data_IF_998066001537
#
_entry.id   IF_998066001537
#
_cell.length_a   1.000
_cell.length_b   1.000
_cell.length_c   1.000
_cell.angle_alpha   90.00
_cell.angle_beta   90.00
_cell.angle_gamma   90.00
#
_symmetry.space_group_name_H-M   'P 1'
#
loop_
_entity.id
_entity.type
_entity.pdbx_description
1 polymer ?
#
# COMPACT_ATOMS: atom_id res chain seq x y z
N UNK A 1 -4.69 32.24 -14.18
CA UNK A 1 -4.27 32.12 -12.81
C UNK A 1 -5.85 30.96 -12.10
N UNK A 2 -5.11 30.65 -11.26
CA UNK A 2 -6.04 29.54 -10.58
C UNK A 2 -6.08 30.14 -9.29
N UNK A 3 -8.03 29.94 -8.98
CA UNK A 3 -8.72 30.63 -7.74
C UNK A 3 -8.29 29.71 -7.06
N UNK A 4 -8.06 29.89 -5.48
CA UNK A 4 -7.59 28.96 -4.57
C UNK A 4 -9.03 28.60 -4.24
N UNK A 5 -9.55 26.97 -4.20
CA UNK A 5 -10.81 26.68 -3.49
C UNK A 5 -10.55 26.17 -2.49
N UNK A 6 -11.20 26.45 -1.62
CA UNK A 6 -11.58 25.38 -0.20
C UNK A 6 -11.83 24.06 -0.16
N UNK A 7 -11.07 23.63 0.97
CA UNK A 7 -11.64 21.98 0.52
C UNK A 7 -11.02 20.85 0.15
N UNK A 8 -10.02 21.71 -0.69
CA UNK A 8 -9.56 21.11 -2.01
C UNK A 8 -10.55 20.78 -3.15
N UNK A 9 -11.65 21.56 -3.32
CA UNK A 9 -12.90 22.08 -4.57
C UNK A 9 -13.67 20.92 -4.29
N UNK A 10 -14.07 20.48 -3.43
CA UNK A 10 -14.68 19.33 -2.94
C UNK A 10 -16.34 20.09 -2.32
N UNK A 11 -17.35 19.73 -2.74
CA UNK A 11 -18.72 20.11 -2.29
C UNK A 11 -18.55 19.91 -0.56
N UNK A 12 -19.36 21.05 0.09
CA UNK A 12 -19.24 20.92 1.44
C UNK A 12 -20.53 20.00 1.92
N UNK A 13 -21.48 20.32 1.41
CA UNK A 13 -23.13 19.74 0.92
C UNK A 13 -22.82 18.64 1.35
N UNK A 14 -22.27 18.05 -0.02
CA UNK A 14 -22.45 16.62 -0.01
C UNK A 14 -21.25 15.83 1.39
N UNK A 15 -20.29 16.23 1.70
CA UNK A 15 -19.81 15.87 2.95
C UNK A 15 -20.55 15.63 4.07
N UNK A 16 -21.35 16.81 4.29
CA UNK A 16 -22.44 17.01 5.64
C UNK A 16 -23.35 16.05 5.12
N UNK A 17 -24.14 15.78 4.36
CA UNK A 17 -25.71 15.29 3.89
C UNK A 17 -25.21 13.63 4.13
N UNK A 18 -24.19 13.53 3.19
CA UNK A 18 -23.92 12.00 3.12
C UNK A 18 -22.94 11.63 4.15
N UNK A 19 -22.57 12.12 4.96
CA UNK A 19 -21.94 11.62 6.20
C UNK A 19 -20.36 11.69 5.70
N UNK A 20 -19.89 12.12 4.89
CA UNK A 20 -18.36 11.93 4.43
C UNK A 20 -17.96 11.91 3.14
N UNK A 21 -18.95 11.46 2.49
CA UNK A 21 -19.00 11.30 0.88
C UNK A 21 -18.03 12.99 0.55
N UNK A 22 -17.01 12.56 -0.14
CA UNK A 22 -16.27 13.36 -1.28
C UNK A 22 -16.72 13.59 -2.50
N UNK A 23 -17.79 14.59 -2.68
CA UNK A 23 -17.69 14.85 -4.64
C UNK A 23 -16.96 15.53 -4.50
N UNK A 24 -16.50 15.75 -5.56
CA UNK A 24 -15.39 17.15 -6.79
C UNK A 24 -16.74 17.99 -6.97
N UNK A 25 -16.37 19.24 -6.94
CA UNK A 25 -17.73 20.57 -6.74
C UNK A 25 -16.91 20.70 -8.65
N UNK A 26 -17.91 21.16 -9.51
CA UNK A 26 -18.81 21.62 -10.59
C UNK A 26 -17.95 23.06 -10.24
N UNK A 27 -17.11 23.88 -11.04
CA UNK A 27 -16.94 25.42 -11.33
C UNK A 27 -18.11 25.89 -12.14
N UNK A 28 -18.46 25.48 -13.08
CA UNK A 28 -19.19 25.33 -13.87
C UNK A 28 -20.94 26.05 -13.23
N UNK A 29 -20.90 25.53 -12.18
CA UNK A 29 -22.43 25.36 -11.68
C UNK A 29 -21.94 26.50 -11.15
N UNK A 30 -21.20 26.92 -10.65
CA UNK A 30 -20.91 28.92 -9.97
C UNK A 30 -19.85 28.39 -8.43
N UNK A 31 -19.15 29.38 -8.14
CA UNK A 31 -18.45 29.32 -7.00
C UNK A 31 -19.08 30.39 -6.06
N UNK A 32 -19.42 29.77 -4.85
CA UNK A 32 -19.52 30.80 -3.44
C UNK A 32 -18.46 31.70 -3.04
N UNK A 33 -18.56 32.54 -2.78
CA UNK A 33 -17.36 33.26 -1.69
C UNK A 33 -17.87 33.66 -0.65
N UNK A 34 -17.94 33.40 0.29
CA UNK A 34 -17.92 33.51 1.88
C UNK A 34 -17.22 34.02 2.76
N UNK A 35 -16.93 34.81 3.24
CA UNK A 35 -15.74 35.03 4.34
C UNK A 35 -14.56 35.18 3.60
N UNK A 36 -14.20 35.65 2.32
CA UNK A 36 -13.00 35.64 1.81
C UNK A 36 -11.92 34.20 1.74
N UNK A 37 -12.96 33.09 1.31
CA UNK A 37 -13.04 32.03 0.79
C UNK A 37 -14.04 31.42 0.04
N UNK A 38 -13.82 30.42 -1.20
CA UNK A 38 -13.94 29.86 -2.17
C UNK A 38 -14.96 28.84 -2.19
N UNK A 39 -15.73 28.57 -2.18
CA UNK A 39 -16.61 27.22 -2.09
C UNK A 39 -17.22 26.86 -3.63
N UNK A 40 -16.88 25.40 -3.73
CA UNK A 40 -17.57 24.78 -5.26
C UNK A 40 -18.44 23.64 -4.62
N UNK A 41 -19.60 23.10 -5.65
CA UNK A 41 -20.40 22.70 -5.24
C UNK A 41 -20.78 21.66 -6.34
N UNK A 42 -21.26 20.48 -6.51
CA UNK A 42 -21.50 19.32 -7.39
C UNK A 42 -23.06 19.52 -7.84
N UNK A 43 -23.48 20.29 -6.99
CA UNK A 43 -24.85 20.62 -7.43
C UNK A 43 -25.95 22.06 -7.41
N UNK A 44 -26.53 22.35 -7.92
CA UNK A 44 -27.45 23.74 -7.52
C UNK A 44 -27.87 23.98 -5.97
N UNK A 45 -28.74 22.57 -5.97
CA UNK A 45 -29.71 22.37 -4.62
C UNK A 45 -28.32 22.69 -3.30
N UNK A 46 -26.97 21.66 -3.35
CA UNK A 46 -26.37 22.23 -2.63
C UNK A 46 -25.49 23.43 -2.80
N UNK A 47 -25.69 24.41 -3.56
CA UNK A 47 -24.91 25.45 -3.19
C UNK A 47 -25.87 26.65 -2.79
N UNK A 48 -27.58 26.41 -3.17
CA UNK A 48 -28.40 27.59 -2.38
C UNK A 48 -28.54 27.04 -1.14
N UNK A 49 -28.82 25.75 -0.50
CA UNK A 49 -28.97 25.14 0.78
C UNK A 49 -27.74 26.06 1.84
N UNK A 50 -26.41 25.69 0.50
CA UNK A 50 -25.38 26.64 1.47
C UNK A 50 -25.43 27.92 1.92
N UNK A 51 -25.72 28.77 0.46
CA UNK A 51 -26.32 30.02 0.27
C UNK A 51 -27.32 30.58 1.81
N UNK A 52 -28.34 29.77 2.47
CA UNK A 52 -29.06 30.10 3.19
C UNK A 52 -28.38 29.89 4.67
N UNK A 53 -27.70 29.01 4.65
CA UNK A 53 -27.32 28.48 6.05
C UNK A 53 -25.91 28.31 6.27
N UNK A 54 -24.62 29.01 5.86
CA UNK A 54 -23.25 28.61 5.16
C UNK A 54 -22.76 28.12 6.56
N UNK A 55 -22.90 28.54 8.09
CA UNK A 55 -22.45 28.00 8.98
C UNK A 55 -22.40 27.03 9.97
N UNK A 56 -23.92 26.51 9.36
CA UNK A 56 -24.55 24.88 9.77
C UNK A 56 -23.40 24.20 9.24
N UNK A 57 -23.66 24.28 7.92
CA UNK A 57 -22.39 23.62 6.68
C UNK A 57 -20.81 23.52 7.59
N UNK A 58 -20.42 23.98 7.98
CA UNK A 58 -18.85 24.40 8.14
C UNK A 58 -18.68 23.88 9.62
N UNK A 59 -20.02 24.06 10.66
CA UNK A 59 -19.45 23.24 11.97
C UNK A 59 -20.10 22.05 11.84
N UNK A 60 -20.44 21.51 11.18
CA UNK A 60 -21.11 20.24 10.61
C UNK A 60 -19.89 19.20 10.17
N UNK A 61 -19.18 20.25 9.29
CA UNK A 61 -18.49 19.71 8.54
C UNK A 61 -16.99 19.25 9.48
N UNK A 62 -16.62 19.94 10.54
CA UNK A 62 -16.15 19.83 11.84
C UNK A 62 -16.32 18.80 12.65
N UNK A 63 -17.56 18.57 12.55
CA UNK A 63 -18.01 17.57 13.83
C UNK A 63 -17.48 16.65 12.67
N UNK A 64 -18.09 16.08 11.20
CA UNK A 64 -17.96 14.72 10.73
C UNK A 64 -16.60 14.54 10.86
N UNK A 65 -15.14 15.62 10.87
CA UNK A 65 -14.03 15.20 10.71
C UNK A 65 -13.63 15.27 11.92
N UNK A 66 -14.52 15.14 13.59
CA UNK A 66 -14.04 14.54 14.54
C UNK A 66 -14.35 12.85 14.16
N UNK A 67 -15.61 12.46 13.55
CA UNK A 67 -16.13 11.67 14.02
C UNK A 67 -14.98 10.73 13.05
N UNK A 68 -14.36 11.02 11.81
CA UNK A 68 -13.70 10.72 10.14
C UNK A 68 -12.68 11.21 10.28
N UNK A 69 -11.70 11.08 11.08
CA UNK A 69 -10.15 11.68 10.93
C UNK A 69 -9.06 11.85 9.76
N UNK A 70 -9.30 10.83 8.97
CA UNK A 70 -9.38 10.88 7.84
C UNK A 70 -9.39 12.17 6.37
N UNK A 71 -10.92 12.65 6.59
CA UNK A 71 -11.38 14.03 6.06
C UNK A 71 -10.21 15.06 6.65
N UNK A 72 -9.91 15.17 7.84
CA UNK A 72 -8.98 16.08 8.04
C UNK A 72 -7.75 16.93 7.40
N UNK A 73 -7.01 15.03 6.55
CA UNK A 73 -6.19 15.26 5.69
C UNK A 73 -7.00 15.55 4.11
N UNK A 74 -7.62 14.75 4.15
CA UNK A 74 -8.13 14.98 2.52
C UNK A 74 -8.91 16.37 2.42
N UNK A 75 -9.20 16.86 3.27
CA UNK A 75 -9.99 18.15 2.73
C UNK A 75 -8.55 19.27 3.03
N UNK A 76 -7.23 19.41 3.68
CA UNK A 76 -6.63 19.86 3.80
C UNK A 76 -7.19 20.88 5.42
N UNK A 77 -7.88 20.38 6.49
CA UNK A 77 -8.61 21.61 7.41
C UNK A 77 -7.18 21.77 8.60
N UNK A 78 -6.30 20.94 8.67
CA UNK A 78 -5.19 20.38 9.50
C UNK A 78 -4.68 21.93 10.33
N UNK A 79 -5.00 22.90 9.88
CA UNK A 79 -5.06 24.21 10.83
C UNK A 79 -6.24 24.20 12.04
N UNK A 80 -7.24 23.34 11.95
CA UNK A 80 -8.00 23.46 12.46
C UNK A 80 -8.28 22.60 13.76
N UNK A 81 -7.13 21.71 13.67
CA UNK A 81 -7.43 20.14 14.16
C UNK A 81 -5.68 20.35 14.85
N UNK A 82 -4.74 21.15 15.51
CA UNK A 82 -3.55 20.67 15.80
C UNK A 82 -3.20 20.06 16.28
N UNK A 83 -4.23 19.18 17.58
CA UNK A 83 -4.00 17.56 17.78
C UNK A 83 -4.18 16.48 17.26
N UNK A 84 -4.90 16.12 15.89
CA UNK A 84 -5.48 15.56 14.98
C UNK A 84 -4.43 15.73 14.09
N UNK A 85 -3.24 16.23 14.12
CA UNK A 85 -2.36 16.11 12.51
C UNK A 85 -1.35 14.91 12.63
N UNK A 86 -1.40 14.37 11.63
CA UNK A 86 -0.52 12.87 11.50
C UNK A 86 0.88 13.25 12.02
N UNK A 87 1.57 14.79 11.82
CA UNK A 87 2.90 14.97 12.13
C UNK A 87 3.15 14.92 13.57
N UNK A 88 1.94 15.30 14.05
CA UNK A 88 1.85 15.57 15.80
C UNK A 88 1.49 14.33 16.49
N UNK A 89 0.97 13.47 15.73
CA UNK A 89 0.82 12.20 16.20
C UNK A 89 1.91 10.94 16.16
N UNK A 90 2.83 11.19 15.05
CA UNK A 90 3.85 10.66 14.75
C UNK A 90 4.93 11.04 15.84
N UNK A 91 4.91 12.54 16.05
CA UNK A 91 5.97 13.21 17.15
C UNK A 91 5.65 12.65 18.56
N UNK A 92 4.74 11.36 19.09
CA UNK A 92 4.40 11.17 20.21
C UNK A 92 4.09 12.10 21.16
N UNK A 93 3.61 12.93 20.89
CA UNK A 93 3.54 13.96 22.31
C UNK A 93 1.47 13.62 22.84
N UNK A 94 1.25 13.56 23.97
CA UNK A 94 0.02 13.71 24.38
C UNK A 94 -0.63 14.44 23.87
N UNK A 95 -2.43 14.79 23.79
CA UNK A 95 -2.91 15.24 23.70
C UNK A 95 -3.46 16.16 24.70
N UNK A 96 -2.35 17.43 25.32
CA UNK A 96 -3.69 18.07 26.33
C UNK A 96 -2.55 19.04 27.01
N UNK A 97 -2.45 19.96 26.96
CA UNK A 97 -2.12 20.72 28.48
C UNK A 97 -0.44 21.03 28.45
N UNK A 98 -0.21 22.15 28.91
CA UNK A 98 1.44 22.74 29.44
C UNK A 98 2.64 22.63 28.96
N UNK A 99 2.38 24.03 29.75
CA UNK A 99 4.24 24.69 29.14
C UNK A 99 4.79 23.95 29.86
N UNK A 100 6.39 23.89 29.34
CA UNK A 100 7.54 23.70 30.03
C UNK A 100 8.11 22.46 29.44
N UNK A 101 8.75 21.42 28.72
CA UNK A 101 9.52 20.69 28.58
C UNK A 101 10.46 19.87 27.12
N UNK A 102 11.42 20.27 27.05
CA UNK A 102 12.28 20.36 25.92
C UNK A 102 12.11 18.90 25.44
N UNK A 103 11.55 18.23 24.65
CA UNK A 103 11.21 17.06 24.09
C UNK A 103 12.16 17.09 22.59
N UNK A 104 13.96 17.35 22.62
CA UNK A 104 14.31 16.80 22.23
C UNK A 104 14.34 15.35 21.36
N UNK A 105 13.68 15.05 20.24
CA UNK A 105 14.21 13.71 19.44
C UNK A 105 15.41 13.92 18.87
N UNK A 106 16.19 13.37 18.95
CA UNK A 106 17.36 13.49 18.13
C UNK A 106 16.76 12.91 16.65
N UNK A 107 17.32 13.96 15.88
CA UNK A 107 17.19 13.45 14.30
C UNK A 107 16.02 14.45 14.28
N UNK A 108 15.15 15.27 14.35
CA UNK A 108 14.27 15.73 13.27
C UNK A 108 14.59 17.39 13.37
N UNK A 109 14.95 18.07 12.40
CA UNK A 109 15.43 19.49 12.26
C UNK A 109 13.94 20.23 11.65
N UNK A 110 13.95 21.18 11.57
CA UNK A 110 12.76 22.15 11.18
C UNK A 110 12.09 22.22 10.02
N UNK A 111 12.29 21.24 9.24
CA UNK A 111 11.79 20.80 7.80
C UNK A 111 11.69 19.82 7.64
N UNK A 112 10.12 19.53 6.95
CA UNK A 112 9.99 18.45 6.33
C UNK A 112 10.10 17.58 5.05
N UNK A 113 11.38 17.65 5.51
CA UNK A 113 11.71 16.44 4.72
C UNK A 113 11.84 14.81 4.58
N UNK A 114 11.32 14.04 4.18
CA UNK A 114 11.17 12.78 4.46
C UNK A 114 12.46 11.99 4.37
N UNK A 115 12.85 11.56 5.84
CA UNK A 115 13.88 11.22 6.21
C UNK A 115 14.41 10.03 5.56
N UNK A 116 15.61 9.94 4.82
CA UNK A 116 15.89 8.69 4.10
C UNK A 116 16.35 7.55 4.74
N UNK A 117 15.86 6.92 5.26
CA UNK A 117 16.78 5.73 5.80
C UNK A 117 16.91 4.59 5.16
N UNK A 118 18.04 4.47 5.43
CA UNK A 118 18.28 2.74 4.65
C UNK A 118 17.27 1.71 5.57
N UNK A 119 16.72 1.70 4.54
CA UNK A 119 15.55 0.05 4.75
C UNK A 119 16.64 -1.37 4.42
N UNK A 120 17.05 -2.13 5.52
CA UNK A 120 17.83 -3.39 4.57
C UNK A 120 16.44 -4.72 5.14
N UNK A 121 16.01 -5.06 3.91
CA UNK A 121 14.82 -6.46 4.63
C UNK A 121 15.93 -7.69 4.40
N UNK A 122 15.76 -8.47 5.77
CA UNK A 122 16.77 -9.60 5.81
C UNK A 122 15.58 -10.30 5.58
N UNK A 123 15.69 -11.16 5.10
CA UNK A 123 14.79 -12.69 4.81
C UNK A 123 15.06 -13.39 5.64
N UNK A 124 13.98 -13.83 6.59
CA UNK A 124 14.31 -14.60 7.62
C UNK A 124 15.06 -16.08 7.18
N UNK A 125 16.28 -16.63 7.69
CA UNK A 125 16.95 -17.96 7.29
C UNK A 125 16.30 -18.97 7.83
N UNK A 126 15.21 -19.11 8.60
CA UNK A 126 14.81 -20.29 9.41
C UNK A 126 13.17 -19.36 9.32
N UNK A 127 11.72 -19.73 8.35
CA UNK A 127 11.14 -19.93 8.62
C UNK A 127 10.93 -20.89 9.67
N UNK A 128 9.69 -20.74 10.81
CA UNK A 128 9.24 -21.23 11.78
C UNK A 128 7.76 -22.03 11.16
N UNK A 129 7.91 -23.21 10.26
CA UNK A 129 6.38 -23.31 9.41
C UNK A 129 5.63 -24.22 10.60
N UNK A 130 6.09 -24.74 11.48
CA UNK A 130 5.26 -25.39 12.62
C UNK A 130 5.70 -25.29 13.95
N UNK A 131 4.69 -25.03 15.05
CA UNK A 131 4.49 -24.75 16.44
C UNK A 131 4.31 -26.09 16.77
N UNK A 132 4.84 -27.30 16.18
CA UNK A 132 4.30 -28.92 17.04
C UNK A 132 6.13 -28.90 17.44
N UNK A 133 6.31 -29.54 18.70
CA UNK A 133 7.35 -29.87 18.89
C UNK A 133 7.23 -31.38 18.17
N UNK A 134 8.31 -32.17 17.81
CA UNK A 134 8.89 -33.83 17.64
C UNK A 134 8.90 -34.19 18.68
N UNK A 135 9.89 -33.80 19.74
CA UNK A 135 10.50 -34.63 21.10
C UNK A 135 9.29 -34.01 22.49
N UNK A 136 8.17 -33.42 22.16
CA UNK A 136 7.19 -33.04 22.93
C UNK A 136 6.39 -34.81 23.83
N UNK A 137 6.35 -34.90 25.07
CA UNK A 137 5.78 -35.83 25.43
C UNK A 137 5.05 -35.82 26.56
N UNK A 138 3.44 -35.82 26.14
CA UNK A 138 2.66 -35.57 27.49
C UNK A 138 2.82 -36.10 28.78
N UNK A 139 3.43 -37.24 28.52
CA UNK A 139 3.58 -38.30 30.39
C UNK A 139 4.85 -37.71 30.85
N UNK A 140 4.58 -37.61 32.31
CA UNK A 140 5.79 -37.43 33.00
C UNK A 140 6.31 -38.53 33.31
N UNK A 141 6.29 -39.91 32.99
CA UNK A 141 7.45 -40.43 32.95
C UNK A 141 7.90 -40.94 32.31
N UNK A 142 7.59 -40.76 31.17
CA UNK A 142 8.54 -40.57 30.23
C UNK A 142 9.88 -39.13 29.75
N UNK A 143 9.05 -38.36 30.74
CA UNK A 143 10.14 -37.18 30.86
C UNK A 143 11.61 -37.51 32.17
N UNK A 144 10.81 -38.27 32.71
CA UNK A 144 11.74 -38.79 34.35
C UNK A 144 12.81 -40.17 33.66
N UNK A 145 12.24 -40.69 32.53
CA UNK A 145 13.03 -41.93 31.87
C UNK A 145 14.40 -40.67 31.12
N UNK A 146 13.97 -39.91 30.33
CA UNK A 146 14.73 -39.47 29.56
C UNK A 146 15.66 -38.46 30.23
N UNK A 147 15.09 -37.24 31.02
CA UNK A 147 16.08 -37.08 32.47
C UNK A 147 16.93 -37.76 33.04
N UNK A 148 16.69 -39.08 33.53
CA UNK A 148 17.49 -40.27 34.17
C UNK A 148 18.79 -40.90 33.04
N UNK A 149 18.13 -41.20 31.95
CA UNK A 149 19.08 -41.21 30.86
C UNK A 149 20.45 -39.97 30.65
N UNK A 150 19.95 -38.82 30.28
CA UNK A 150 20.94 -38.12 29.83
C UNK A 150 22.01 -37.70 31.45
N UNK A 151 21.30 -37.67 32.52
CA UNK A 151 22.56 -38.19 34.11
C UNK A 151 22.81 -39.05 33.91
N UNK A 152 22.69 -40.21 33.28
CA UNK A 152 23.43 -41.50 33.21
C UNK A 152 24.77 -41.17 32.28
N UNK A 153 24.13 -40.48 31.01
CA UNK A 153 25.00 -40.22 30.14
C UNK A 153 26.36 -39.22 30.48
N UNK A 154 25.87 -38.22 30.83
CA UNK A 154 26.21 -37.25 31.67
C UNK A 154 27.71 -38.35 32.72
N UNK A 155 27.55 -39.43 33.56
CA UNK A 155 28.13 -39.71 34.34
C UNK A 155 29.06 -40.92 33.44
N UNK A 156 28.54 -41.19 32.38
CA UNK A 156 29.50 -42.29 31.06
C UNK A 156 30.30 -41.04 30.76
N UNK A 157 31.38 -41.06 30.98
CA UNK A 157 32.81 -40.39 30.55
C UNK A 157 33.09 -41.85 29.47
N UNK A 158 33.06 -40.95 28.11
CA UNK A 158 33.06 -42.04 26.69
C UNK A 158 35.10 -42.03 26.92
N UNK A 159 35.69 -43.27 27.32
CA UNK A 159 36.91 -43.43 27.44
C UNK A 159 37.33 -43.64 25.77
N UNK A 160 36.81 -42.89 24.61
CA UNK A 160 37.40 -43.44 23.88
C UNK A 160 39.38 -42.17 23.63
N UNK A 161 39.82 -43.15 23.99
CA UNK A 161 41.59 -42.64 24.43
C UNK A 161 41.55 -42.46 22.78
N UNK A 162 41.55 -41.17 22.10
CA UNK A 162 42.01 -41.07 20.87
C UNK A 162 42.88 -39.71 21.25
N UNK A 163 44.33 -40.38 21.33
CA UNK A 163 45.71 -39.27 21.46
C UNK A 163 45.84 -38.68 20.19
N UNK A 164 45.99 -37.36 20.29
CA UNK A 164 46.53 -36.65 19.06
C UNK A 164 47.69 -37.65 18.10
N UNK A 165 48.23 -38.86 18.43
CA UNK A 165 48.93 -39.74 17.70
C UNK A 165 48.40 -40.66 16.63
N UNK A 166 46.38 -40.72 17.05
CA UNK A 166 45.96 -41.16 15.96
C UNK A 166 45.42 -40.37 14.24
N UNK A 167 45.81 -39.43 14.91
CA UNK A 167 45.28 -38.01 13.81
C UNK A 167 45.69 -38.48 12.26
N UNK A 168 46.82 -39.22 12.78
CA UNK A 168 47.72 -39.14 11.73
C UNK A 168 48.13 -40.96 11.37
N UNK A 169 47.24 -41.23 11.38
CA UNK A 169 47.06 -42.82 11.23
C UNK A 169 45.92 -43.19 10.08
N UNK A 170 44.76 -42.21 10.17
CA UNK A 170 44.13 -42.07 9.25
C UNK A 170 43.98 -41.67 7.32
N UNK A 171 44.02 -43.03 6.38
CA UNK A 171 44.02 -42.43 5.42
C UNK A 171 42.26 -41.32 4.93
N UNK A 172 42.50 -40.42 4.62
CA UNK A 172 41.57 -39.54 4.21
C UNK A 172 41.87 -39.38 2.58
N UNK A 173 41.29 -40.44 2.04
CA UNK A 173 40.25 -40.17 0.74
C UNK A 173 38.57 -39.23 0.35
N UNK A 174 39.68 -38.03 0.20
CA UNK A 174 38.37 -37.61 -0.59
C UNK A 174 37.76 -37.83 -1.94
N UNK A 175 36.78 -38.47 -2.04
CA UNK A 175 35.79 -38.29 -3.34
C UNK A 175 35.23 -37.27 -3.85
N UNK A 176 36.02 -36.77 -4.82
CA UNK A 176 35.58 -35.59 -6.07
C UNK A 176 34.34 -36.11 -6.53
N UNK A 177 33.49 -35.19 -6.40
CA UNK A 177 32.40 -35.07 -7.31
C UNK A 177 32.37 -33.35 -8.16
N UNK A 178 32.40 -33.75 -9.33
CA UNK A 178 32.96 -32.59 -10.26
C UNK A 178 30.91 -32.35 -10.30
N UNK A 179 30.99 -30.94 -10.32
CA UNK A 179 29.34 -30.09 -10.47
C UNK A 179 29.08 -30.47 -11.88
N UNK A 180 27.44 -31.15 -12.14
CA UNK A 180 27.23 -31.67 -13.16
C UNK A 180 26.63 -30.14 -13.98
N UNK A 181 27.03 -30.25 -14.71
CA UNK A 181 26.06 -28.81 -15.96
C UNK A 181 24.80 -29.22 -16.36
N UNK A 182 23.81 -28.59 -15.44
CA UNK A 182 22.36 -28.82 -15.90
C UNK A 182 22.09 -27.42 -16.68
N UNK A 183 21.41 -27.47 -17.64
CA UNK A 183 20.68 -26.68 -18.27
C UNK A 183 19.22 -26.68 -17.98
N UNK A 184 18.28 -25.64 -18.38
CA UNK A 184 17.01 -25.66 -18.04
C UNK A 184 16.45 -24.89 -19.30
N UNK A 185 15.11 -25.23 -19.86
CA UNK A 185 14.60 -24.29 -20.92
C UNK A 185 13.61 -23.57 -20.45
N UNK A 186 13.50 -22.07 -20.87
CA UNK A 186 12.46 -21.16 -20.34
C UNK A 186 11.30 -21.38 -21.37
N UNK A 187 10.31 -21.81 -21.08
CA UNK A 187 8.52 -21.42 -21.98
C UNK A 187 9.03 -20.34 -23.25
N UNK A 188 9.12 -20.75 -24.74
CA UNK A 188 8.47 -19.69 -25.91
C UNK A 188 7.15 -19.71 -25.99
N UNK A 189 6.50 -19.03 -26.05
CA UNK A 189 5.35 -18.86 -26.49
C UNK A 189 5.15 -17.87 -27.98
N UNK A 190 4.78 -18.66 -29.14
CA UNK A 190 4.41 -18.01 -30.28
C UNK A 190 3.17 -18.19 -30.35
N UNK A 191 2.05 -16.85 -30.96
CA UNK A 191 1.58 -16.96 -31.31
C UNK A 191 0.93 -16.63 -32.82
N UNK A 192 -0.30 -17.20 -33.19
CA UNK A 192 -0.19 -17.16 -35.43
C UNK A 192 -1.50 -16.02 -35.29
N UNK A 193 -1.96 -14.86 -35.49
CA UNK A 193 -3.23 -14.59 -35.86
C UNK A 193 -3.72 -14.79 -37.07
N UNK A 194 -4.99 -14.79 -37.26
CA UNK A 194 -5.69 -15.24 -38.41
C UNK A 194 -5.50 -13.75 -39.05
N UNK A 195 -6.05 -13.87 -40.73
CA UNK A 195 -6.63 -12.72 -41.52
C UNK A 195 -7.49 -12.20 -41.07
N UNK A 196 -7.79 -10.73 -41.05
CA UNK A 196 -8.76 -9.85 -40.37
C UNK A 196 -9.37 -9.74 -41.71
N UNK A 197 -10.98 -9.91 -41.79
CA UNK A 197 -11.85 -9.59 -42.89
C UNK A 197 -12.88 -8.62 -42.08
N UNK A 198 -12.32 -7.45 -42.68
CA UNK A 198 -13.46 -6.06 -42.66
C UNK A 198 -13.95 -5.54 -43.61
N UNK A 199 -15.00 -4.77 -43.39
CA UNK A 199 -16.33 -4.46 -44.49
C UNK A 199 -16.36 -3.38 -44.25
N UNK A 200 -16.24 -2.66 -45.03
CA UNK A 200 -16.11 -0.93 -45.41
C UNK A 200 -17.24 -0.87 -46.58
N UNK A 201 -18.12 0.26 -46.16
CA UNK A 201 -19.42 1.06 -47.40
C UNK A 201 -18.89 1.70 -48.03
N UNK A 202 -18.87 1.48 -49.21
CA UNK A 202 -17.91 2.96 -50.23
C UNK A 202 -19.11 3.35 -50.94
N UNK A 203 -18.79 4.98 -51.18
CA UNK A 203 -19.65 5.24 -51.98
C UNK A 203 -20.26 6.31 -51.29
N UNK A 204 -19.91 6.46 -49.84
CA UNK A 204 -20.87 7.81 -48.91
C UNK A 204 -20.80 8.95 -49.48
N UNK A 205 -19.55 9.42 -50.00
CA UNK A 205 -19.24 10.72 -50.07
C UNK A 205 -19.75 11.02 -52.28
N UNK A 206 -20.63 11.30 -52.60
CA UNK A 206 -21.15 11.09 -53.44
C UNK A 206 -20.01 11.82 -54.92
N UNK A 207 -19.81 10.40 -55.81
CA UNK A 207 -19.38 10.53 -57.18
C UNK A 207 -20.29 12.10 -57.90
N UNK A 208 -19.09 12.65 -58.94
CA UNK A 208 -20.09 13.72 -59.64
C UNK A 208 -20.48 13.19 -60.83
N UNK A 209 -20.58 11.63 -61.02
CA UNK A 209 -21.46 10.87 -62.07
C UNK A 209 -22.89 10.43 -61.11
N UNK A 210 -24.03 10.85 -61.55
CA UNK A 210 -24.81 10.35 -60.32
C UNK A 210 -25.45 9.14 -60.29
N UNK A 211 -24.94 8.14 -60.54
CA UNK A 211 -24.68 6.52 -60.25
C UNK A 211 -24.03 6.54 -58.66
N UNK A 212 -25.02 6.75 -57.44
CA UNK A 212 -24.36 6.13 -56.67
C UNK A 212 -24.62 4.44 -56.25
N UNK A 213 -23.40 3.47 -56.62
CA UNK A 213 -23.17 2.09 -56.04
C UNK A 213 -22.46 2.46 -55.29
N UNK A 214 -23.73 1.78 -54.05
CA UNK A 214 -23.51 1.50 -52.45
C UNK A 214 -22.90 0.30 -52.65
N UNK A 215 -21.52 -0.14 -53.15
CA UNK A 215 -20.96 -1.34 -52.85
C UNK A 215 -20.36 -1.76 -51.41
N UNK A 216 -20.48 -2.82 -50.46
CA UNK A 216 -19.68 -3.54 -49.67
C UNK A 216 -18.87 -4.08 -50.32
N UNK A 217 -18.16 -3.66 -49.82
CA UNK A 217 -16.54 -3.99 -49.96
C UNK A 217 -15.66 -4.63 -48.89
N UNK A 218 -15.25 -5.74 -48.90
CA UNK A 218 -14.69 -6.56 -48.20
C UNK A 218 -13.13 -6.90 -48.29
N UNK A 219 -12.40 -6.34 -47.33
CA UNK A 219 -10.46 -6.03 -47.49
C UNK A 219 -10.09 -7.07 -46.32
N UNK A 220 -9.44 -7.80 -47.08
CA UNK A 220 -8.50 -8.27 -45.99
C UNK A 220 -7.54 -8.21 -45.63
N UNK A 221 -6.79 -8.04 -45.08
CA UNK A 221 -5.40 -7.75 -44.46
C UNK A 221 -4.42 -8.61 -43.42
N UNK A 222 -3.30 -8.74 -43.52
CA UNK A 222 -2.75 -9.25 -42.68
C UNK A 222 -1.95 -8.35 -41.61
N UNK A 223 -1.79 -8.63 -40.34
CA UNK A 223 -1.00 -7.58 -39.40
C UNK A 223 0.30 -8.25 -38.76
#
# INVERSE_FOLDING_TARGET
MQLPLEYQGFCVWTVVTRGGLLMPGKPEIGVVRWRNQYYVFAHEVAMTAFMDAPLRFIDSLRSICVQKPELIHLLRVQDQFPGASIPQMLLGGPAGGGAGGAGHIPGVGPEGLPAVSNAGTQTPTHFQERHVDPSYSWNEWELRRRALKVANLRKCKTSSQQTETSTFLRENSSQVYLARENETQTRRDAGTNPVRTVTYVQGLRGANDGSVAKGIVKMSYEI
#
